data_IF_028609204562
#
_entry.id   IF_028609204562
#
_cell.length_a   1.000
_cell.length_b   1.000
_cell.length_c   1.000
_cell.angle_alpha   90.00
_cell.angle_beta   90.00
_cell.angle_gamma   90.00
#
_symmetry.space_group_name_H-M   'P 1'
#
loop_
_entity.id
_entity.type
_entity.pdbx_description
1 polymer ?
#
# COMPACT_ATOMS: atom_id res chain seq x y z
N UNK A 1 -44.35 62.63 -13.82
CA UNK A 1 -44.16 62.96 -15.28
C UNK A 1 -43.81 61.80 -15.72
N UNK A 2 -44.37 61.37 -16.91
CA UNK A 2 -43.88 60.50 -18.40
C UNK A 2 -42.61 59.46 -18.36
N UNK A 3 -42.92 57.89 -18.06
CA UNK A 3 -42.83 57.82 -19.63
C UNK A 3 -41.84 56.86 -19.88
N UNK A 4 -41.55 55.48 -19.82
CA UNK A 4 -41.98 54.27 -20.67
C UNK A 4 -41.71 53.63 -20.53
N UNK A 5 -41.58 51.94 -20.16
CA UNK A 5 -42.41 50.68 -20.29
C UNK A 5 -42.25 50.30 -22.21
N UNK A 6 -41.79 48.98 -22.48
CA UNK A 6 -42.57 48.23 -23.40
C UNK A 6 -41.22 47.48 -23.29
N UNK A 7 -41.40 45.82 -23.26
CA UNK A 7 -42.25 44.89 -24.37
C UNK A 7 -42.37 43.50 -23.59
N UNK A 8 -43.75 43.19 -23.24
CA UNK A 8 -43.90 41.66 -22.93
C UNK A 8 -44.65 41.21 -24.69
N UNK A 9 -43.86 40.06 -25.35
CA UNK A 9 -44.81 39.32 -25.93
C UNK A 9 -44.19 37.49 -25.26
N UNK A 10 -44.95 36.88 -24.38
CA UNK A 10 -46.17 36.03 -24.87
C UNK A 10 -45.47 34.82 -25.44
N UNK A 11 -45.48 33.79 -25.49
CA UNK A 11 -46.08 32.16 -26.18
C UNK A 11 -46.34 31.38 -25.18
N UNK A 12 -47.71 31.03 -25.28
CA UNK A 12 -48.66 29.97 -24.79
C UNK A 12 -47.85 28.39 -24.53
N UNK A 13 -47.89 27.55 -24.27
CA UNK A 13 -47.57 26.37 -24.21
C UNK A 13 -47.97 25.33 -23.13
N UNK A 14 -49.39 24.82 -23.22
CA UNK A 14 -50.03 24.62 -22.55
C UNK A 14 -49.61 22.88 -21.58
N UNK A 15 -49.80 22.37 -20.37
CA UNK A 15 -49.23 21.61 -19.57
C UNK A 15 -50.21 20.52 -20.34
N UNK A 16 -49.47 19.37 -20.52
CA UNK A 16 -50.25 18.04 -21.03
C UNK A 16 -50.15 16.86 -19.67
N UNK A 17 -51.51 16.93 -19.37
CA UNK A 17 -51.92 16.19 -18.09
C UNK A 17 -51.61 14.57 -18.62
N UNK A 18 -50.65 13.69 -18.45
CA UNK A 18 -50.58 12.33 -19.15
C UNK A 18 -51.37 11.31 -18.00
N UNK A 19 -52.87 11.40 -18.52
CA UNK A 19 -53.73 10.32 -17.92
C UNK A 19 -53.15 8.74 -18.45
N UNK A 20 -52.30 8.03 -17.40
CA UNK A 20 -52.25 7.06 -17.54
C UNK A 20 -53.37 5.46 -17.36
N UNK A 21 -53.50 5.45 -17.97
CA UNK A 21 -54.55 4.38 -18.23
C UNK A 21 -53.71 2.78 -18.29
N UNK A 22 -54.34 1.83 -17.01
CA UNK A 22 -53.79 0.54 -17.06
C UNK A 22 -54.36 0.00 -18.40
N UNK A 23 -53.87 -1.01 -19.13
CA UNK A 23 -54.38 -2.25 -20.05
C UNK A 23 -52.64 -3.05 -20.02
N UNK A 24 -52.67 -3.54 -19.76
CA UNK A 24 -53.79 -5.13 -20.05
C UNK A 24 -52.81 -6.78 -20.65
N UNK A 25 -52.85 -7.36 -19.98
CA UNK A 25 -51.65 -8.67 -19.92
C UNK A 25 -51.76 -9.05 -21.92
N UNK A 26 -50.62 -8.90 -21.65
CA UNK A 26 -50.47 -10.29 -23.01
C UNK A 26 -50.36 -9.53 -24.57
N UNK A 27 -49.06 -9.37 -25.48
CA UNK A 27 -49.18 -9.43 -26.59
C UNK A 27 -47.45 -9.01 -26.77
N UNK A 28 -46.63 -10.33 -27.38
CA UNK A 28 -45.21 -10.40 -27.11
C UNK A 28 -45.05 -9.72 -28.96
N UNK A 29 -44.69 -8.49 -29.02
CA UNK A 29 -44.17 -8.09 -30.59
C UNK A 29 -42.93 -8.96 -30.75
N UNK A 30 -42.39 -9.64 -31.36
CA UNK A 30 -41.56 -9.76 -32.05
C UNK A 30 -40.53 -8.99 -32.82
N UNK A 31 -39.63 -8.59 -31.85
CA UNK A 31 -38.69 -7.50 -32.05
C UNK A 31 -37.72 -7.72 -33.09
N UNK A 32 -38.05 -8.48 -34.32
CA UNK A 32 -36.82 -8.61 -35.23
C UNK A 32 -35.87 -7.92 -35.67
N UNK A 33 -35.31 -7.07 -34.86
CA UNK A 33 -34.27 -5.71 -34.85
C UNK A 33 -33.46 -5.38 -33.53
N UNK A 34 -33.25 -6.65 -32.65
CA UNK A 34 -32.40 -6.08 -31.87
C UNK A 34 -31.04 -6.54 -32.25
N UNK A 35 -30.11 -5.45 -32.32
CA UNK A 35 -28.54 -5.66 -32.34
C UNK A 35 -27.86 -6.51 -31.82
N UNK A 36 -27.78 -7.15 -32.43
CA UNK A 36 -26.87 -8.60 -31.63
C UNK A 36 -25.77 -7.80 -30.72
N UNK A 37 -25.69 -7.66 -29.53
CA UNK A 37 -24.22 -7.21 -28.46
C UNK A 37 -23.26 -8.05 -28.31
N UNK A 38 -22.76 -7.90 -29.86
CA UNK A 38 -21.30 -8.12 -29.71
C UNK A 38 -20.51 -7.50 -28.52
N UNK A 39 -20.49 -8.08 -27.46
CA UNK A 39 -19.66 -7.62 -26.52
C UNK A 39 -18.72 -8.30 -26.48
N UNK A 40 -17.62 -6.88 -27.05
CA UNK A 40 -16.34 -6.80 -27.25
C UNK A 40 -15.65 -6.52 -25.70
N UNK A 41 -15.64 -7.02 -24.85
CA UNK A 41 -14.48 -7.03 -23.71
C UNK A 41 -13.38 -6.63 -24.18
N UNK A 42 -13.18 -5.54 -24.00
CA UNK A 42 -12.05 -4.71 -23.85
C UNK A 42 -11.27 -4.99 -22.81
N UNK A 43 -10.17 -5.85 -23.04
CA UNK A 43 -9.46 -6.09 -21.55
C UNK A 43 -7.88 -5.21 -21.24
N UNK A 44 -8.92 -4.01 -20.67
CA UNK A 44 -8.27 -3.14 -20.25
C UNK A 44 -7.33 -3.49 -18.67
N UNK A 45 -5.98 -3.50 -19.26
CA UNK A 45 -4.63 -4.19 -17.64
C UNK A 45 -5.03 -2.52 -16.94
N UNK A 46 -5.51 -2.78 -16.12
CA UNK A 46 -4.89 -1.69 -14.94
C UNK A 46 -3.76 -1.71 -14.56
N UNK A 47 -2.72 -0.34 -14.50
CA UNK A 47 -1.28 0.04 -14.25
C UNK A 47 -1.56 -0.90 -12.75
N UNK A 48 -0.30 -1.06 -12.39
CA UNK A 48 -0.21 -1.68 -11.07
C UNK A 48 -0.29 -0.20 -10.21
N UNK A 49 -1.11 -0.78 -8.59
CA UNK A 49 -0.40 0.49 -7.47
C UNK A 49 0.71 0.70 -7.29
N UNK A 50 1.34 1.79 -7.08
CA UNK A 50 2.25 2.65 -6.88
C UNK A 50 3.15 1.96 -5.40
N UNK A 51 2.04 2.36 -4.87
CA UNK A 51 2.52 2.26 -3.05
C UNK A 51 2.89 0.69 -2.47
N UNK A 52 1.87 -0.15 -3.83
CA UNK A 52 1.83 -1.98 -3.75
C UNK A 52 3.35 -2.55 -4.05
N UNK A 53 3.41 -1.48 -5.21
CA UNK A 53 4.96 -2.06 -6.31
C UNK A 53 6.18 -1.95 -5.53
N UNK A 54 6.24 -0.74 -4.54
CA UNK A 54 7.46 -0.51 -3.83
C UNK A 54 7.68 -1.21 -2.56
N UNK A 55 6.06 -1.47 -2.18
CA UNK A 55 6.50 -3.02 -0.68
C UNK A 55 6.85 -4.26 -1.57
N UNK A 56 6.20 -4.40 -2.30
CA UNK A 56 6.88 -5.66 -2.96
C UNK A 56 8.24 -5.60 -3.34
N UNK A 57 9.05 -4.52 -4.36
CA UNK A 57 9.59 -4.46 -4.12
C UNK A 57 11.10 -4.84 -2.83
N UNK A 58 10.62 -3.93 -1.85
CA UNK A 58 11.53 -3.78 -0.61
C UNK A 58 11.32 -5.34 -0.34
N UNK A 59 10.22 -5.54 0.45
CA UNK A 59 10.39 -7.19 0.67
C UNK A 59 10.79 -8.59 -0.38
N UNK A 60 10.57 -8.54 -1.71
CA UNK A 60 11.72 -9.30 -2.14
C UNK A 60 13.19 -9.43 -2.22
N UNK A 61 13.76 -7.48 -2.10
CA UNK A 61 15.04 -7.92 -1.73
C UNK A 61 15.38 -8.91 -0.77
N UNK A 62 14.10 -8.34 0.59
CA UNK A 62 14.49 -8.83 1.68
C UNK A 62 14.37 -10.47 2.12
N UNK A 63 13.80 -11.30 0.87
CA UNK A 63 13.56 -12.35 0.74
C UNK A 63 14.88 -13.19 1.31
N UNK A 64 14.63 -14.34 1.34
CA UNK A 64 15.86 -15.40 1.21
C UNK A 64 15.48 -16.17 0.21
N UNK A 65 16.17 -15.32 -0.97
CA UNK A 65 15.88 -16.33 -2.33
C UNK A 65 14.86 -15.25 -3.19
N UNK A 66 14.65 -16.63 -4.82
CA UNK A 66 14.24 -15.35 -5.72
C UNK A 66 12.51 -15.58 -5.87
N UNK A 67 12.49 -14.44 -5.75
CA UNK A 67 10.74 -13.48 -5.68
C UNK A 67 10.47 -13.42 -7.58
N UNK A 68 9.28 -13.53 -7.71
CA UNK A 68 8.92 -13.53 -9.05
C UNK A 68 7.27 -12.51 -8.85
N UNK A 69 7.55 -11.39 -9.70
CA UNK A 69 7.07 -10.16 -9.94
C UNK A 69 6.19 -9.83 -10.69
N UNK A 70 4.88 -9.81 -11.14
CA UNK A 70 4.25 -9.30 -12.58
C UNK A 70 3.40 -8.17 -12.15
N UNK A 71 2.72 -7.13 -13.13
CA UNK A 71 1.81 -6.34 -13.22
C UNK A 71 2.37 -5.19 -12.42
N UNK A 72 3.96 -5.15 -12.31
CA UNK A 72 4.49 -3.94 -11.66
C UNK A 72 4.20 -2.83 -12.27
N UNK A 73 3.70 -1.69 -11.58
CA UNK A 73 3.65 -0.34 -11.85
C UNK A 73 5.41 0.41 -12.76
N UNK A 74 5.19 0.72 -13.91
CA UNK A 74 6.81 1.29 -14.20
C UNK A 74 6.34 2.78 -13.76
N UNK A 75 7.37 3.21 -13.50
CA UNK A 75 7.53 5.06 -13.29
C UNK A 75 9.03 5.10 -12.33
N UNK A 76 8.86 6.76 -12.24
CA UNK A 76 10.44 7.23 -11.55
C UNK A 76 10.62 7.19 -10.12
N UNK A 77 9.63 7.03 -9.52
CA UNK A 77 9.07 7.31 -8.10
C UNK A 77 9.68 5.38 -7.98
N UNK A 78 9.14 4.25 -8.89
CA UNK A 78 9.08 3.09 -8.48
C UNK A 78 10.88 2.49 -9.17
N UNK A 79 11.29 3.18 -9.74
CA UNK A 79 12.72 3.00 -9.84
C UNK A 79 13.75 3.46 -9.36
N UNK A 80 13.76 4.95 -8.67
CA UNK A 80 14.46 5.32 -7.57
C UNK A 80 14.53 4.45 -6.54
N UNK A 81 13.17 3.60 -6.59
CA UNK A 81 13.21 2.81 -5.16
C UNK A 81 14.16 1.34 -5.78
N UNK A 82 13.58 1.04 -6.98
CA UNK A 82 14.39 -0.29 -7.40
C UNK A 82 16.13 0.18 -7.29
N UNK A 83 16.40 1.31 -7.94
CA UNK A 83 18.27 1.74 -7.82
C UNK A 83 18.98 1.73 -6.32
N UNK A 84 17.90 2.21 -4.98
CA UNK A 84 18.46 2.29 -3.65
C UNK A 84 18.39 0.85 -3.53
N UNK A 85 17.40 -0.10 -3.80
CA UNK A 85 17.59 -1.32 -3.40
C UNK A 85 18.73 -2.22 -4.07
N UNK A 86 19.05 -1.86 -5.30
CA UNK A 86 20.54 -2.67 -5.95
C UNK A 86 21.70 -2.06 -5.51
N UNK A 87 21.84 -0.68 -5.02
CA UNK A 87 23.00 -0.28 -4.55
C UNK A 87 22.75 -0.88 -2.86
N UNK A 88 21.93 -1.24 -2.17
CA UNK A 88 22.04 -1.85 -1.05
C UNK A 88 22.44 -3.45 -1.08
N UNK A 89 22.10 -3.88 -2.65
CA UNK A 89 23.44 -5.79 -3.07
C UNK A 89 21.90 -6.48 -3.60
N UNK A 90 20.43 -5.85 -3.42
CA UNK A 90 20.01 -6.89 -4.45
C UNK A 90 20.03 -6.96 -5.79
N UNK A 91 19.28 -7.81 -6.32
CA UNK A 91 19.16 -8.55 -7.75
C UNK A 91 18.20 -8.12 -8.38
N UNK A 92 18.20 -6.85 -9.24
CA UNK A 92 16.44 -6.35 -9.10
C UNK A 92 16.83 -5.70 -10.30
N UNK A 93 16.40 -6.26 -11.64
CA UNK A 93 16.42 -5.84 -13.34
C UNK A 93 15.42 -4.36 -13.27
N UNK A 94 15.36 -3.91 -14.41
CA UNK A 94 14.67 -2.98 -14.20
C UNK A 94 12.83 -3.14 -14.71
N UNK A 95 12.02 -2.09 -13.88
CA UNK A 95 10.73 -2.80 -13.94
C UNK A 95 10.27 -2.52 -16.19
N UNK A 96 9.78 -2.92 -16.31
CA UNK A 96 9.34 -3.35 -17.84
C UNK A 96 8.09 -2.63 -17.76
N UNK A 97 7.76 -1.92 -18.24
CA UNK A 97 6.94 -0.85 -19.05
C UNK A 97 5.35 -1.74 -19.66
N UNK A 98 5.82 -2.83 -20.03
CA UNK A 98 4.64 -3.96 -20.40
C UNK A 98 3.78 -4.46 -18.94
N UNK A 99 4.60 -4.67 -17.74
CA UNK A 99 4.30 -5.11 -16.81
C UNK A 99 4.37 -6.74 -16.54
N UNK A 100 5.27 -7.38 -17.52
CA UNK A 100 6.00 -8.74 -17.88
C UNK A 100 6.69 -9.05 -16.39
N UNK A 101 6.55 -10.27 -16.25
CA UNK A 101 7.53 -10.79 -14.86
C UNK A 101 8.80 -10.05 -14.65
N UNK A 102 9.34 -9.98 -13.26
CA UNK A 102 10.83 -10.17 -13.39
C UNK A 102 10.63 -10.86 -12.11
N UNK A 103 11.97 -11.20 -11.96
CA UNK A 103 12.88 -11.98 -10.97
C UNK A 103 14.06 -11.04 -10.22
N UNK A 104 13.15 -11.03 -8.95
CA UNK A 104 15.02 -10.36 -7.85
C UNK A 104 15.46 -11.94 -6.82
N UNK A 105 16.60 -11.60 -6.93
CA UNK A 105 16.96 -12.21 -5.52
C UNK A 105 17.59 -11.39 -4.66
N UNK A 106 16.74 -11.76 -3.48
CA UNK A 106 16.44 -11.55 -2.68
C UNK A 106 18.06 -11.52 -1.56
N UNK A 107 18.18 -10.71 -0.84
CA UNK A 107 19.79 -10.68 -0.01
C UNK A 107 19.63 -11.64 1.34
N UNK A 108 18.16 -11.67 1.95
CA UNK A 108 17.64 -11.81 3.25
C UNK A 108 17.70 -11.04 4.21
N UNK A 109 17.32 -11.10 5.27
CA UNK A 109 17.18 -9.80 6.29
C UNK A 109 18.66 -9.51 6.76
N UNK A 110 19.43 -9.84 6.65
CA UNK A 110 21.23 -9.93 7.13
C UNK A 110 22.08 -9.47 5.65
N UNK A 111 21.10 -9.59 5.08
CA UNK A 111 22.29 -9.53 3.99
C UNK A 111 22.38 -7.84 2.99
N UNK A 112 21.58 -6.85 3.60
CA UNK A 112 22.12 -5.69 3.05
C UNK A 112 22.99 -4.93 3.50
N UNK A 113 24.11 -4.25 2.24
CA UNK A 113 25.11 -3.45 2.11
C UNK A 113 25.09 -2.24 2.19
N UNK A 114 26.50 -1.94 2.90
CA UNK A 114 26.29 -0.40 2.84
C UNK A 114 26.67 0.25 1.25
N UNK A 115 25.63 1.18 1.22
CA UNK A 115 26.07 1.61 -0.45
C UNK A 115 27.43 3.11 -0.50
N UNK A 116 28.03 2.68 -1.44
CA UNK A 116 29.35 3.45 -2.00
C UNK A 116 28.91 4.52 -2.42
N UNK A 117 27.43 5.07 -2.36
CA UNK A 117 26.93 5.91 -2.26
C UNK A 117 25.27 6.55 -2.11
N UNK A 118 24.92 8.01 -1.80
CA UNK A 118 23.96 7.78 -1.40
C UNK A 118 22.71 7.25 -1.97
N UNK A 119 21.46 7.20 -1.34
CA UNK A 119 20.72 6.52 -2.22
C UNK A 119 19.46 8.06 -2.32
N UNK A 120 19.35 7.95 -3.80
CA UNK A 120 18.70 8.63 -4.10
C UNK A 120 17.44 8.20 -4.64
N UNK A 121 16.37 8.66 -3.99
CA UNK A 121 14.81 8.79 -4.28
C UNK A 121 14.21 9.48 -5.00
N UNK A 122 14.83 10.30 -5.28
CA UNK A 122 14.10 11.02 -6.69
C UNK A 122 12.92 11.82 -6.05
N UNK A 123 11.79 11.65 -6.38
CA UNK A 123 10.73 12.22 -5.78
C UNK A 123 9.95 10.91 -4.83
N UNK A 124 10.09 9.87 -5.11
CA UNK A 124 9.49 8.81 -4.04
C UNK A 124 9.34 8.67 -2.55
N UNK A 125 8.09 9.69 -2.14
CA UNK A 125 7.84 9.70 -0.55
C UNK A 125 7.50 8.44 -0.12
N UNK A 126 7.30 7.08 -0.77
CA UNK A 126 6.66 6.11 0.02
C UNK A 126 7.94 5.32 -0.01
N UNK A 127 8.72 4.83 -1.01
CA UNK A 127 10.27 4.60 -0.77
C UNK A 127 10.55 5.38 0.16
N UNK A 128 11.24 6.45 0.39
CA UNK A 128 11.94 7.28 0.83
C UNK A 128 11.53 6.86 2.49
N UNK A 129 10.43 6.84 2.99
CA UNK A 129 9.41 6.81 4.45
C UNK A 129 9.68 5.17 4.62
N UNK A 130 9.61 3.87 3.54
CA UNK A 130 9.34 2.34 3.92
C UNK A 130 11.08 1.96 3.96
N UNK A 131 12.34 2.87 2.94
CA UNK A 131 13.72 2.68 3.20
C UNK A 131 14.23 3.12 4.50
N UNK A 132 13.64 4.06 5.12
CA UNK A 132 14.12 4.41 6.13
C UNK A 132 14.16 3.80 7.77
N UNK A 133 13.00 2.76 7.35
CA UNK A 133 12.52 2.02 8.25
C UNK A 133 13.29 0.83 8.10
N UNK A 134 13.44 -0.03 7.11
CA UNK A 134 14.32 -1.06 6.38
C UNK A 134 15.95 -0.81 7.17
N UNK A 135 15.98 0.36 6.35
CA UNK A 135 17.63 1.45 6.74
C UNK A 135 18.29 1.38 8.52
N UNK A 136 17.10 1.62 9.01
CA UNK A 136 16.76 1.81 10.54
C UNK A 136 17.15 0.48 11.18
N UNK A 137 16.70 -0.47 10.95
CA UNK A 137 16.18 -1.94 11.48
C UNK A 137 18.02 -2.64 10.95
N UNK A 138 18.50 -1.89 10.03
CA UNK A 138 19.53 -3.37 8.93
C UNK A 138 21.14 -2.71 10.01
N UNK A 139 21.99 -3.42 9.61
CA UNK A 139 23.51 -3.11 9.81
C UNK A 139 23.90 -2.21 8.69
N UNK A 140 23.16 -0.85 7.85
CA UNK A 140 24.00 -1.02 6.86
C UNK A 140 24.24 0.52 7.56
N UNK A 141 25.10 1.11 6.68
CA UNK A 141 25.58 2.68 7.36
C UNK A 141 25.14 3.21 5.21
N UNK A 142 24.15 4.89 5.55
CA UNK A 142 23.21 5.17 4.21
C UNK A 142 22.76 6.41 4.17
N UNK A 143 22.78 7.34 3.37
CA UNK A 143 22.21 8.69 3.37
C UNK A 143 21.23 8.25 2.54
N UNK A 144 20.03 8.77 2.66
CA UNK A 144 18.90 9.13 1.65
C UNK A 144 19.14 10.34 1.44
N UNK A 145 18.56 10.30 -0.26
CA UNK A 145 18.37 12.02 -0.70
C UNK A 145 17.45 11.90 -1.42
N UNK A 146 16.65 12.80 -2.21
CA UNK A 146 15.84 13.05 -2.92
C UNK A 146 15.71 13.91 -4.07
N UNK A 147 15.02 14.54 -4.28
CA UNK A 147 14.75 15.70 -5.53
C UNK A 147 14.46 17.23 -4.64
N UNK A 148 14.32 18.07 -4.87
CA UNK A 148 14.16 19.91 -4.24
C UNK A 148 12.51 18.97 -3.18
N UNK A 149 11.67 18.90 -4.31
CA UNK A 149 10.24 18.38 -3.68
C UNK A 149 10.40 17.60 -2.73
N UNK A 150 11.09 16.33 -2.39
CA UNK A 150 11.11 15.27 -1.53
C UNK A 150 12.04 15.93 -0.52
N UNK A 151 13.00 16.74 -0.38
CA UNK A 151 13.95 17.16 0.73
C UNK A 151 12.84 18.19 1.45
N UNK A 152 11.93 19.14 0.73
CA UNK A 152 10.67 19.63 1.51
C UNK A 152 9.85 19.03 2.33
N UNK A 153 9.91 17.61 1.73
CA UNK A 153 8.61 16.91 2.76
C UNK A 153 9.74 16.32 4.22
N UNK A 154 8.04 16.85 4.96
CA UNK A 154 8.24 16.16 6.55
C UNK A 154 8.44 14.61 6.56
N UNK A 155 9.41 14.29 7.43
CA UNK A 155 9.74 12.75 7.46
C UNK A 155 9.68 12.45 9.49
N UNK A 156 9.64 13.78 9.93
CA UNK A 156 9.42 13.58 11.78
C UNK A 156 8.85 12.36 12.36
N UNK A 157 7.27 12.60 11.54
CA UNK A 157 6.36 11.22 11.92
C UNK A 157 6.93 9.70 11.53
N UNK A 158 7.99 9.81 10.84
CA UNK A 158 8.59 8.22 10.58
C UNK A 158 10.18 8.24 11.95
N UNK A 159 10.26 9.47 11.62
CA UNK A 159 11.78 9.51 12.37
C UNK A 159 11.79 9.34 13.71
N UNK A 160 10.52 10.17 14.46
CA UNK A 160 10.68 10.14 15.79
C UNK A 160 10.08 8.63 16.34
N UNK A 161 9.11 7.75 15.78
CA UNK A 161 9.11 6.25 16.27
C UNK A 161 10.16 5.58 16.32
N UNK A 162 11.35 5.62 14.52
CA UNK A 162 12.58 4.71 14.82
C UNK A 162 13.46 5.48 15.71
N UNK A 163 13.82 6.65 16.25
CA UNK A 163 14.39 7.13 17.22
C UNK A 163 14.30 6.32 18.83
N UNK A 164 13.02 6.55 18.54
CA UNK A 164 12.57 5.70 19.91
C UNK A 164 12.99 4.07 19.78
N UNK A 165 12.95 3.78 19.20
CA UNK A 165 13.11 2.27 18.41
C UNK A 165 15.28 2.10 18.98
N UNK A 166 15.41 3.10 18.84
CA UNK A 166 16.93 3.32 19.07
C UNK A 166 17.56 3.97 17.61
N UNK A 167 16.79 3.92 16.70
CA UNK A 167 17.52 4.34 15.31
C UNK A 167 18.53 5.65 15.54
N UNK A 168 19.72 5.51 15.16
CA UNK A 168 20.39 6.78 14.64
C UNK A 168 20.10 7.56 13.57
N UNK A 169 19.59 8.97 13.59
CA UNK A 169 19.17 9.40 11.83
C UNK A 169 19.80 10.60 12.20
N UNK A 170 21.11 11.28 11.36
CA UNK A 170 21.67 12.60 11.32
C UNK A 170 20.63 13.13 10.22
N UNK A 171 20.03 14.16 9.98
CA UNK A 171 19.36 14.74 9.28
C UNK A 171 20.81 15.87 9.03
N UNK A 172 21.14 15.80 7.32
CA UNK A 172 22.67 16.49 6.95
C UNK A 172 21.78 18.22 6.41
N UNK A 173 20.29 18.13 6.32
CA UNK A 173 19.85 19.77 6.12
C UNK A 173 18.79 19.94 6.99
N UNK A 174 17.74 20.34 6.41
CA UNK A 174 16.53 20.74 7.42
C UNK A 174 16.17 19.74 8.69
N UNK A 175 16.12 19.81 10.05
CA UNK A 175 15.95 19.29 10.50
C UNK A 175 14.42 18.41 10.40
N UNK A 176 14.35 17.37 10.65
CA UNK A 176 13.23 16.59 9.80
C UNK A 176 12.95 16.18 8.67
N UNK A 177 13.79 16.47 7.65
CA UNK A 177 13.37 16.23 6.18
C UNK A 177 15.10 15.70 5.86
N UNK A 178 14.73 15.01 4.88
CA UNK A 178 15.58 14.64 3.87
C UNK A 178 16.86 15.13 3.09
N UNK A 179 18.37 15.51 3.33
CA UNK A 179 19.18 13.95 3.17
C UNK A 179 19.31 13.97 4.79
N UNK A 180 18.99 12.43 4.59
CA UNK A 180 19.44 11.61 6.38
C UNK A 180 19.85 10.53 6.50
N UNK A 181 21.07 10.79 6.91
CA UNK A 181 22.05 9.30 7.50
C UNK A 181 21.58 8.76 8.29
N UNK A 182 21.53 7.28 8.31
CA UNK A 182 21.32 5.99 9.06
C UNK A 182 22.64 5.67 9.50
N UNK A 183 22.95 5.23 10.74
CA UNK A 183 24.21 4.79 11.04
C UNK A 183 23.77 3.37 11.53
N UNK A 184 24.85 2.12 12.12
CA UNK A 184 24.55 1.15 12.09
C UNK A 184 24.90 0.77 13.82
N UNK A 185 24.66 1.93 14.41
CA UNK A 185 26.32 1.35 15.57
C UNK A 185 24.54 0.89 16.78
N UNK A 186 23.86 0.86 17.21
CA UNK A 186 23.33 0.28 17.70
C UNK A 186 21.89 -0.78 17.08
N UNK A 187 21.84 -1.76 18.25
CA UNK A 187 20.42 -2.60 17.36
C UNK A 187 19.17 -1.85 18.20
N UNK A 188 18.41 -1.88 17.37
CA UNK A 188 16.48 -1.28 17.43
C UNK A 188 16.14 -2.32 18.73
N UNK A 189 15.16 -1.41 19.70
CA UNK A 189 14.57 -1.65 20.44
C UNK A 189 12.84 -2.20 20.38
N UNK A 190 11.95 -2.94 20.88
CA UNK A 190 10.82 -2.78 20.85
C UNK A 190 10.08 -1.76 20.98
N UNK A 191 8.85 -1.50 20.09
CA UNK A 191 8.39 -0.19 20.32
C UNK A 191 6.84 -0.43 20.57
N UNK A 192 5.66 0.21 21.38
CA UNK A 192 4.45 0.25 21.29
C UNK A 192 4.26 1.35 21.01
N UNK A 193 4.03 2.11 19.72
CA UNK A 193 3.53 2.99 19.31
C UNK A 193 2.28 3.72 19.22
N UNK A 194 1.66 4.57 19.69
CA UNK A 194 -0.08 5.02 19.31
C UNK A 194 0.40 6.13 18.38
N UNK A 195 0.18 5.89 17.28
CA UNK A 195 0.08 7.11 15.99
C UNK A 195 -0.83 8.27 16.31
N UNK A 196 -0.76 9.23 16.36
CA UNK A 196 -1.20 10.69 16.67
C UNK A 196 -2.60 10.53 15.59
N UNK A 197 -1.69 10.01 14.13
CA UNK A 197 -2.96 10.53 13.16
C UNK A 197 -2.15 8.92 12.08
N UNK A 198 -3.57 8.43 11.97
CA UNK A 198 -3.50 7.22 10.89
C UNK A 198 -2.47 7.46 9.47
N UNK A 199 -1.51 6.64 9.91
CA UNK A 199 -0.54 6.52 8.50
C UNK A 199 -0.14 5.52 8.03
N UNK A 200 -0.24 4.82 6.97
CA UNK A 200 -0.12 3.31 6.35
C UNK A 200 1.73 3.18 6.23
N UNK A 201 2.33 4.78 5.76
CA UNK A 201 3.47 4.75 5.78
C UNK A 201 4.63 4.65 6.97
N UNK A 202 3.68 5.23 8.06
CA UNK A 202 4.51 5.41 9.34
C UNK A 202 4.57 3.61 10.10
N UNK A 203 2.96 3.15 9.81
CA UNK A 203 2.96 1.92 10.39
C UNK A 203 3.96 1.17 9.67
N UNK A 204 4.18 1.53 8.09
CA UNK A 204 5.06 0.22 7.22
C UNK A 204 6.33 0.23 7.77
N UNK A 205 6.94 1.46 7.95
CA UNK A 205 8.21 1.50 8.76
C UNK A 205 8.96 1.31 9.33
N UNK A 206 7.98 1.31 10.58
CA UNK A 206 8.05 0.88 11.60
C UNK A 206 8.08 -0.96 12.06
N UNK A 207 6.68 -1.43 10.90
CA UNK A 207 6.60 -2.91 10.71
C UNK A 207 8.44 -3.06 10.20
N UNK A 208 8.34 -2.58 8.71
CA UNK A 208 10.15 -2.91 8.30
C UNK A 208 11.08 -3.15 9.60
N UNK A 209 10.90 -1.74 10.13
CA UNK A 209 12.33 -1.92 11.06
C UNK A 209 12.17 -3.06 12.39
N UNK A 210 10.95 -3.49 12.58
CA UNK A 210 10.99 -4.75 13.38
C UNK A 210 11.46 -5.48 12.96
N UNK A 211 10.94 -5.92 11.74
CA UNK A 211 11.12 -7.17 10.48
C UNK A 211 12.90 -7.04 10.59
N UNK A 212 13.39 -5.76 9.95
CA UNK A 212 14.89 -5.92 9.78
C UNK A 212 15.63 -6.47 11.17
N UNK A 213 15.27 -5.74 11.96
CA UNK A 213 15.73 -5.16 13.36
C UNK A 213 15.56 -6.51 14.02
N UNK A 214 14.77 -7.45 13.75
CA UNK A 214 14.86 -8.56 14.94
C UNK A 214 14.10 -8.38 16.04
N UNK A 215 13.40 -7.13 15.97
CA UNK A 215 12.64 -6.49 17.48
C UNK A 215 10.58 -6.70 16.97
N UNK A 216 10.32 -6.39 18.34
CA UNK A 216 8.83 -6.20 18.56
C UNK A 216 8.11 -4.91 17.95
N UNK A 217 7.41 -4.87 17.06
CA UNK A 217 6.35 -3.65 16.80
C UNK A 217 5.01 -3.54 17.00
N UNK A 218 4.59 -2.93 17.93
CA UNK A 218 2.87 -2.64 17.86
C UNK A 218 2.86 -1.39 17.84
N UNK A 219 1.46 -1.16 16.86
CA UNK A 219 1.45 0.12 16.38
C UNK A 219 0.15 -0.01 16.27
N UNK A 220 -0.76 1.05 17.07
CA UNK A 220 -2.45 1.63 17.58
C UNK A 220 -2.60 2.75 16.82
N UNK A 221 -3.64 2.48 15.59
CA UNK A 221 -4.01 3.64 15.12
C UNK A 221 -5.70 4.44 15.95
N UNK A 222 -6.29 5.14 15.55
CA UNK A 222 -7.05 5.95 15.90
C UNK A 222 -8.99 5.36 14.96
N UNK A 223 -7.83 4.93 13.82
CA UNK A 223 -8.88 4.54 12.88
C UNK A 223 -7.59 3.41 11.84
N UNK A 224 -8.29 2.76 11.15
CA UNK A 224 -7.44 1.62 10.04
C UNK A 224 -7.02 2.38 9.30
N UNK A 225 -5.73 2.27 9.21
CA UNK A 225 -5.12 3.28 7.68
C UNK A 225 -4.69 1.24 6.64
N UNK A 226 -4.33 1.64 5.53
CA UNK A 226 -4.20 1.11 4.62
C UNK A 226 -3.36 -0.05 5.17
N UNK A 227 -3.90 -1.61 4.89
CA UNK A 227 -2.76 -2.61 5.37
C UNK A 227 -2.28 -3.32 4.36
N UNK A 228 -1.63 -2.92 3.16
CA UNK A 228 -0.83 -3.41 2.25
C UNK A 228 0.49 -4.42 2.62
N UNK A 229 0.91 -3.17 3.67
CA UNK A 229 2.06 -4.04 4.17
C UNK A 229 2.15 -5.63 5.04
N UNK A 230 0.85 -5.19 5.69
CA UNK A 230 0.17 -6.54 6.88
C UNK A 230 0.01 -7.80 5.82
N UNK A 231 -0.94 -7.29 4.86
CA UNK A 231 -1.46 -8.28 4.06
C UNK A 231 0.22 -9.20 3.00
N UNK A 232 1.06 -8.28 2.78
CA UNK A 232 2.38 -9.00 2.21
C UNK A 232 3.15 -9.09 3.34
N UNK A 233 3.20 -9.14 4.25
CA UNK A 233 3.81 -10.18 5.66
C UNK A 233 3.45 -11.15 5.61
N UNK A 234 2.31 -10.76 5.72
CA UNK A 234 1.33 -12.69 5.59
C UNK A 234 2.10 -13.94 4.53
N UNK A 235 1.80 -12.94 3.16
CA UNK A 235 2.07 -13.78 2.34
C UNK A 235 3.70 -14.68 2.48
N UNK A 236 4.61 -13.66 3.08
CA UNK A 236 6.25 -14.35 2.94
C UNK A 236 5.99 -14.66 4.68
N UNK A 237 5.11 -15.20 5.37
CA UNK A 237 5.27 -16.25 6.37
C UNK A 237 5.69 -14.98 7.50
N UNK A 238 5.86 -13.25 7.38
CA UNK A 238 5.74 -12.74 8.78
C UNK A 238 4.84 -12.81 9.09
N UNK A 239 4.72 -13.06 10.68
CA UNK A 239 3.49 -12.97 11.48
C UNK A 239 2.97 -11.71 12.16
N UNK A 240 2.10 -11.16 11.60
CA UNK A 240 1.26 -10.20 11.83
C UNK A 240 -0.13 -10.61 12.59
N UNK A 241 -0.29 -9.82 14.00
CA UNK A 241 -1.54 -9.33 14.39
C UNK A 241 -2.19 -8.63 14.21
N UNK A 242 -3.55 -8.45 13.93
CA UNK A 242 -4.75 -7.31 13.77
C UNK A 242 -5.43 -7.62 14.69
N UNK A 243 -6.08 -6.51 15.40
CA UNK A 243 -6.83 -5.94 16.57
C UNK A 243 -7.30 -5.12 16.50
N UNK A 244 -8.85 -5.16 16.76
CA UNK A 244 -9.72 -3.77 17.09
C UNK A 244 -9.60 -3.17 18.52
N UNK A 245 -9.17 -2.90 19.26
CA UNK A 245 -8.95 -2.61 20.80
C UNK A 245 -10.08 -1.65 21.35
N UNK A 246 -10.23 -0.89 22.41
CA UNK A 246 -11.03 0.45 22.77
C UNK A 246 -10.29 1.68 22.65
N UNK A 247 -9.04 1.63 22.49
CA UNK A 247 -8.20 2.65 21.56
C UNK A 247 -7.86 2.89 20.11
N UNK A 248 -8.39 2.05 19.43
CA UNK A 248 -8.45 2.10 18.19
C UNK A 248 -8.09 0.58 17.45
N UNK A 249 -7.35 0.58 16.26
CA UNK A 249 -6.99 -0.38 15.28
C UNK A 249 -5.53 -0.83 15.71
N UNK A 250 -5.36 -2.03 16.07
CA UNK A 250 -3.91 -1.98 16.78
C UNK A 250 -3.19 -3.02 15.32
N UNK A 251 -1.96 -3.27 14.83
CA UNK A 251 -1.35 -4.08 14.47
C UNK A 251 0.28 -4.64 14.97
N UNK A 252 0.58 -5.93 15.07
CA UNK A 252 1.57 -6.37 16.24
C UNK A 252 2.40 -6.90 15.35
N UNK A 253 3.67 -6.96 15.53
CA UNK A 253 4.96 -8.05 14.93
C UNK A 253 5.65 -8.35 16.55
N UNK A 254 4.77 -9.55 16.97
CA UNK A 254 5.36 -9.70 17.92
C UNK A 254 7.00 -10.54 18.51
N UNK A 255 7.33 -11.64 17.13
CA UNK A 255 8.06 -12.59 17.15
C UNK A 255 8.41 -12.06 15.58
N UNK A 256 9.50 -11.32 15.38
CA UNK A 256 10.24 -11.08 13.36
C UNK A 256 10.53 -12.81 13.31
N UNK A 257 10.32 -13.26 12.20
CA UNK A 257 11.08 -14.26 11.49
C UNK A 257 12.74 -14.16 11.21
N UNK A 258 13.52 -14.64 11.21
CA UNK A 258 15.09 -14.55 10.77
C UNK A 258 14.88 -14.62 9.32
N UNK A 259 14.04 -15.33 8.88
CA UNK A 259 14.12 -15.65 7.61
C UNK A 259 12.36 -14.91 6.75
N UNK A 260 12.44 -14.43 5.58
CA UNK A 260 11.51 -14.22 4.55
C UNK A 260 11.70 -15.01 3.19
N UNK A 261 10.04 -15.65 3.46
CA UNK A 261 9.90 -16.43 2.06
C UNK A 261 10.45 -15.29 0.76
N UNK A 262 10.39 -16.29 -0.20
CA UNK A 262 10.56 -15.69 -0.96
C UNK A 262 8.97 -15.58 -1.71
N UNK A 263 8.54 -14.19 -2.43
CA UNK A 263 7.25 -13.50 -2.50
C UNK A 263 6.88 -14.23 -4.20
N UNK A 264 5.84 -14.47 -4.72
CA UNK A 264 5.00 -14.35 -5.89
C UNK A 264 3.76 -13.68 -6.20
N UNK A 265 4.03 -12.33 -6.67
CA UNK A 265 2.97 -11.58 -6.82
C UNK A 265 2.71 -11.08 -8.20
N UNK A 266 1.10 -10.69 -8.43
CA UNK A 266 0.99 -10.58 -9.38
C UNK A 266 -0.37 -9.40 -9.15
N UNK A 267 -0.16 -8.29 -9.62
CA UNK A 267 -0.96 -7.20 -9.34
C UNK A 267 -2.40 -7.00 -9.97
N UNK A 268 -2.79 -7.96 -10.84
CA UNK A 268 -3.93 -8.29 -11.46
C UNK A 268 -5.68 -8.89 -10.52
N UNK A 269 -4.46 -9.33 -9.28
CA UNK A 269 -5.60 -10.47 -8.32
C UNK A 269 -5.61 -10.35 -6.84
N UNK A 270 -4.88 -9.04 -5.78
CA UNK A 270 -4.95 -9.46 -4.71
C UNK A 270 -5.97 -8.41 -3.87
N UNK A 271 -6.41 -7.54 -4.33
CA UNK A 271 -7.38 -6.08 -3.62
C UNK A 271 -8.99 -6.17 -4.29
N UNK A 272 -9.25 -7.00 -5.21
CA UNK A 272 -10.57 -7.38 -6.16
C UNK A 272 -12.01 -8.31 -4.64
N UNK A 273 -11.30 -8.54 -3.83
CA UNK A 273 -12.34 -9.03 -2.51
C UNK A 273 -12.31 -8.08 -1.44
N UNK A 274 -13.74 -7.34 -1.29
CA UNK A 274 -14.07 -6.84 -0.46
C UNK A 274 -15.27 -7.99 -0.44
N UNK A 275 -14.47 -8.59 0.92
CA UNK A 275 -15.45 -9.89 1.40
C UNK A 275 -15.86 -9.34 2.63
N UNK A 276 -17.41 -9.13 2.17
CA UNK A 276 -18.55 -8.70 3.47
C UNK A 276 -18.37 -10.63 3.67
N UNK A 277 -17.89 -10.35 5.68
CA UNK A 277 -18.24 -11.70 6.20
C UNK A 277 -19.47 -11.63 6.77
N UNK A 278 -20.32 -12.60 5.82
CA UNK A 278 -21.87 -13.07 6.90
C UNK A 278 -21.40 -14.29 7.43
N UNK A 279 -21.21 -14.10 8.73
CA UNK A 279 -21.39 -15.10 9.60
C UNK A 279 -22.43 -15.41 9.83
N UNK A 280 -22.27 -16.76 9.23
CA UNK A 280 -23.70 -18.14 9.51
C UNK A 280 -23.39 -18.88 10.40
N UNK A 281 -24.12 -19.01 11.71
CA UNK A 281 -24.00 -19.66 12.25
C UNK A 281 -24.08 -21.47 12.23
N UNK A 282 -23.69 -22.09 12.62
CA UNK A 282 -23.03 -23.41 12.95
C UNK A 282 -24.61 -23.61 12.83
N UNK A 283 -24.94 -24.41 12.30
CA UNK A 283 -26.00 -25.89 12.77
C UNK A 283 -25.84 -26.74 13.82
N UNK A 284 -26.47 -26.60 15.02
CA UNK A 284 -26.41 -27.67 15.92
C UNK A 284 -27.33 -28.79 15.20
N UNK A 285 -26.91 -29.96 15.41
CA UNK A 285 -27.68 -30.87 15.55
C UNK A 285 -28.31 -31.53 17.19
N UNK A 286 -29.27 -31.01 17.08
CA UNK A 286 -30.01 -31.76 18.33
C UNK A 286 -29.88 -33.29 17.97
N UNK A 287 -29.00 -34.29 18.43
CA UNK A 287 -29.07 -35.68 18.64
C UNK A 287 -29.95 -35.85 20.04
N UNK A 288 -31.16 -36.19 20.24
CA UNK A 288 -32.19 -36.37 21.01
C UNK A 288 -32.02 -37.82 21.50
N UNK A 289 -31.28 -37.99 22.55
CA UNK A 289 -31.40 -39.35 23.64
C UNK A 289 -31.79 -39.04 25.12
N UNK A 290 -33.18 -39.45 25.06
CA UNK A 290 -34.09 -39.80 26.10
C UNK A 290 -34.82 -41.27 26.07
N UNK A 291 -34.58 -42.25 27.22
CA UNK A 291 -35.59 -42.99 27.08
C UNK A 291 -36.71 -42.95 27.54
#
# INVERSE_FOLDING_TARGET
>A
MIQSHERILKTSGKPTCYSGRVLGVGERLKDENRPKEDSDFVKVNVPGDKSITQRVLILASLASGESRLSGLLHGGDVESTAEALRSLGAELPSIPTDGSEIRITGVGLNGLRSPSKDLDLGNSGTGARLLLGVLAGSQVEATLVGDVSLQSRPMRRVCEPLHLMGARLEHLGEEGCIPIRVDNSAPLRSIDWLSPVPSAQVKSAILFAGLVGGTGAVVTEALQSRDHTERLFAEVGVPVSIRNIPSGHQVELNSPPDIVAPLVFQSQGMFHQQHSLSLSPPSGELVSKSP
#
